data_IF_141887872178
#
_entry.id   IF_141887872178
#
_cell.length_a   1.000
_cell.length_b   1.000
_cell.length_c   1.000
_cell.angle_alpha   90.00
_cell.angle_beta   90.00
_cell.angle_gamma   90.00
#
_symmetry.space_group_name_H-M   'P 1'
#
loop_
_entity.id
_entity.type
_entity.pdbx_description
1 polymer ?
#
# COMPACT_ATOMS: atom_id res chain seq x y z
N UNK A 1 0.01 -4.27 96.20
CA UNK A 1 0.24 -2.81 95.20
C UNK A 1 2.14 -2.22 95.21
N UNK A 2 2.28 -3.04 93.40
CA UNK A 2 2.80 -2.82 92.87
C UNK A 2 2.50 -2.92 91.44
N UNK A 3 2.71 -1.59 90.89
CA UNK A 3 2.43 -1.85 89.31
C UNK A 3 3.64 -1.73 88.51
N UNK A 4 3.83 -2.63 87.76
CA UNK A 4 5.25 -3.08 86.75
C UNK A 4 5.05 -2.43 85.85
N UNK A 5 5.41 -1.07 85.30
CA UNK A 5 5.66 0.06 84.37
C UNK A 5 6.20 -0.79 82.73
N UNK A 6 5.39 -1.76 82.17
CA UNK A 6 5.94 -1.98 80.51
C UNK A 6 5.62 -0.75 79.70
N UNK A 7 6.82 0.07 79.26
CA UNK A 7 6.98 0.75 78.25
C UNK A 7 6.70 -0.09 77.13
N UNK A 8 5.63 0.04 76.89
CA UNK A 8 4.82 -0.20 74.83
C UNK A 8 5.61 0.84 74.22
N UNK A 9 7.00 0.58 73.42
CA UNK A 9 7.36 1.17 72.17
C UNK A 9 5.91 0.91 71.33
N UNK A 10 5.56 2.29 70.76
CA UNK A 10 4.86 1.95 69.30
C UNK A 10 5.78 2.16 68.45
N UNK A 11 6.08 0.98 67.60
CA UNK A 11 6.29 0.72 66.19
C UNK A 11 4.95 1.49 65.00
N UNK A 12 5.29 1.95 65.27
CA UNK A 12 4.96 3.27 63.87
C UNK A 12 5.03 2.49 62.78
N UNK A 13 4.20 1.20 62.28
CA UNK A 13 4.58 0.78 60.72
C UNK A 13 4.19 1.83 59.83
N UNK A 14 5.50 2.16 59.07
CA UNK A 14 4.90 3.40 57.69
C UNK A 14 4.21 2.39 56.82
N UNK A 15 3.76 2.97 56.43
CA UNK A 15 2.66 1.94 55.46
C UNK A 15 3.61 2.86 54.16
N UNK A 16 4.17 2.66 53.46
CA UNK A 16 4.41 2.91 52.24
C UNK A 16 3.31 2.77 51.65
N UNK A 17 2.59 3.03 50.83
CA UNK A 17 1.65 3.49 49.83
C UNK A 17 2.50 3.45 48.80
N UNK A 18 3.19 2.49 47.98
CA UNK A 18 3.63 2.44 46.66
C UNK A 18 2.38 3.39 45.62
N UNK A 19 2.45 4.54 45.87
CA UNK A 19 1.43 4.76 44.34
C UNK A 19 2.03 4.54 43.13
N UNK A 20 1.59 3.53 42.54
CA UNK A 20 1.63 3.08 41.02
C UNK A 20 1.17 4.27 40.41
N UNK A 21 2.01 5.07 39.75
CA UNK A 21 2.07 6.42 38.84
C UNK A 21 2.04 5.06 37.47
N UNK A 22 0.80 5.18 37.22
CA UNK A 22 0.29 4.73 35.83
C UNK A 22 0.55 6.05 35.52
N UNK A 23 1.75 6.09 34.61
CA UNK A 23 2.22 7.42 33.80
C UNK A 23 1.59 6.55 32.12
N UNK A 24 0.62 7.29 31.94
CA UNK A 24 0.27 6.91 30.45
C UNK A 24 1.55 7.33 29.68
N UNK A 25 2.68 6.12 29.33
CA UNK A 25 2.91 6.62 28.41
C UNK A 25 2.56 6.92 26.91
N UNK A 26 2.95 7.83 26.90
CA UNK A 26 2.11 8.71 25.88
C UNK A 26 3.07 8.05 24.55
N UNK A 27 3.18 7.09 23.54
CA UNK A 27 3.79 6.76 22.65
C UNK A 27 4.49 7.51 21.71
N UNK A 28 5.58 8.36 22.65
CA UNK A 28 6.55 9.63 22.05
C UNK A 28 7.52 8.95 21.19
N UNK A 29 7.22 9.28 19.95
CA UNK A 29 8.88 9.02 19.14
C UNK A 29 9.76 9.54 19.65
N UNK A 30 11.12 8.47 20.26
CA UNK A 30 12.17 8.78 21.10
C UNK A 30 13.28 10.07 20.13
N UNK A 31 13.47 10.95 20.55
CA UNK A 31 14.18 12.23 20.34
C UNK A 31 15.31 11.93 19.30
N UNK A 32 14.99 12.29 18.38
CA UNK A 32 16.37 12.47 16.78
C UNK A 32 15.92 10.76 16.19
N UNK A 33 14.97 10.13 16.84
CA UNK A 33 14.82 8.84 16.00
C UNK A 33 15.33 8.70 14.45
N UNK A 34 14.03 10.17 14.10
CA UNK A 34 13.81 10.04 12.40
C UNK A 34 14.59 11.25 11.99
N UNK A 35 15.63 11.42 12.73
CA UNK A 35 16.87 12.67 12.23
C UNK A 35 17.37 12.59 10.73
N UNK A 36 18.11 10.99 10.54
CA UNK A 36 18.54 10.92 9.49
C UNK A 36 17.47 10.41 8.29
N UNK A 37 15.80 10.93 8.41
CA UNK A 37 15.32 10.55 7.39
C UNK A 37 15.59 11.65 6.00
N UNK A 38 15.81 11.25 5.27
CA UNK A 38 15.63 12.25 3.68
C UNK A 38 14.85 11.60 2.87
N UNK A 39 13.90 12.84 3.27
CA UNK A 39 12.43 13.16 2.40
C UNK A 39 12.63 13.65 0.73
N UNK A 40 13.73 14.13 0.47
CA UNK A 40 14.05 14.49 -0.85
C UNK A 40 13.38 13.95 -1.97
N UNK A 41 13.38 12.94 -2.02
CA UNK A 41 13.11 11.93 -3.12
C UNK A 41 12.16 10.59 -2.64
N UNK A 42 11.41 9.35 -3.33
CA UNK A 42 10.94 8.52 -3.18
C UNK A 42 12.28 7.59 -2.32
N UNK A 43 13.09 7.49 -3.49
CA UNK A 43 14.11 6.42 -3.02
C UNK A 43 15.05 7.00 -2.05
N UNK A 44 15.18 8.44 -1.98
CA UNK A 44 15.87 8.67 -0.90
C UNK A 44 15.15 8.23 0.24
N UNK A 45 14.21 8.33 0.37
CA UNK A 45 13.26 8.20 1.54
C UNK A 45 12.82 6.68 2.13
N UNK A 46 12.53 5.75 1.29
CA UNK A 46 12.69 4.48 1.01
C UNK A 46 14.09 4.23 1.40
N UNK A 47 14.90 4.45 1.11
CA UNK A 47 16.18 4.40 1.72
C UNK A 47 16.89 4.43 3.17
N UNK A 48 16.36 6.00 3.45
CA UNK A 48 16.57 6.61 4.47
C UNK A 48 16.08 5.69 5.37
N UNK A 49 15.10 5.38 5.62
CA UNK A 49 14.16 4.98 6.31
C UNK A 49 14.42 3.41 6.09
N UNK A 50 15.03 3.01 5.26
CA UNK A 50 15.50 1.05 5.68
C UNK A 50 16.84 1.16 7.13
N UNK A 51 17.27 1.80 6.52
CA UNK A 51 18.79 2.31 6.93
C UNK A 51 18.45 2.57 8.69
N UNK A 52 16.94 3.34 8.61
CA UNK A 52 16.62 3.61 10.33
C UNK A 52 16.38 2.38 11.34
N UNK A 53 15.45 1.58 9.93
CA UNK A 53 14.41 0.73 11.24
C UNK A 53 15.16 -0.77 10.95
N UNK A 54 16.33 -0.83 10.47
CA UNK A 54 17.15 -2.43 10.07
C UNK A 54 18.18 -3.00 11.08
N UNK A 55 18.32 -3.88 11.38
CA UNK A 55 18.64 -4.47 12.98
C UNK A 55 18.57 -4.81 14.03
N UNK A 56 16.93 -4.86 13.25
CA UNK A 56 15.99 -5.06 15.12
C UNK A 56 16.47 -6.39 15.75
N UNK A 57 16.64 -5.96 16.95
CA UNK A 57 16.57 -7.17 17.99
C UNK A 57 16.13 -8.14 18.13
N UNK A 58 15.97 -9.36 17.60
CA UNK A 58 15.32 -10.52 17.64
C UNK A 58 15.58 -11.03 18.71
N UNK A 59 13.43 -11.38 19.11
CA UNK A 59 13.37 -11.85 20.44
C UNK A 59 12.56 -13.53 20.15
N UNK A 60 12.82 -14.33 21.01
CA UNK A 60 13.00 -15.74 20.30
C UNK A 60 11.58 -15.95 20.44
N UNK A 61 10.96 -16.84 19.05
CA UNK A 61 9.52 -17.10 19.14
C UNK A 61 9.03 -17.81 20.38
N UNK A 62 9.70 -18.56 21.25
CA UNK A 62 9.01 -19.59 22.30
C UNK A 62 10.45 -19.34 22.76
N UNK A 63 10.38 -19.15 24.38
CA UNK A 63 11.38 -19.36 25.37
C UNK A 63 10.72 -19.53 26.46
N UNK A 64 11.90 -19.66 27.42
CA UNK A 64 11.58 -19.97 29.18
C UNK A 64 11.89 -18.25 29.65
N UNK A 65 12.44 -18.10 29.08
CA UNK A 65 12.59 -16.37 29.29
C UNK A 65 12.00 -15.25 27.91
N UNK A 66 12.07 -14.13 28.09
CA UNK A 66 11.55 -13.26 27.50
C UNK A 66 11.34 -13.80 25.76
N UNK A 67 9.98 -13.95 25.63
CA UNK A 67 9.56 -14.78 23.93
C UNK A 67 8.93 -13.62 23.27
N UNK A 68 8.58 -14.16 22.17
CA UNK A 68 7.01 -12.92 21.24
C UNK A 68 5.72 -13.27 22.00
N UNK A 69 5.12 -14.12 22.71
CA UNK A 69 4.26 -14.18 23.40
C UNK A 69 4.06 -12.88 24.75
N UNK A 70 5.32 -12.88 25.60
CA UNK A 70 5.81 -11.59 26.34
C UNK A 70 5.48 -10.32 25.80
N UNK A 71 5.49 -10.19 24.91
CA UNK A 71 5.93 -9.03 24.03
C UNK A 71 4.32 -8.75 23.58
N UNK A 72 3.70 -9.92 22.75
CA UNK A 72 3.26 -9.57 21.98
C UNK A 72 1.52 -9.58 23.08
N UNK A 73 1.53 -10.11 24.22
CA UNK A 73 0.74 -9.83 25.54
C UNK A 73 0.45 -8.90 26.08
N UNK A 74 1.38 -7.64 25.59
CA UNK A 74 1.62 -6.59 25.96
C UNK A 74 1.06 -5.60 25.08
N UNK A 75 1.58 -6.03 23.98
CA UNK A 75 1.82 -4.98 22.44
C UNK A 75 -0.14 -5.07 22.06
N UNK A 76 -0.77 -6.07 22.13
CA UNK A 76 -1.80 -6.30 22.32
C UNK A 76 -2.94 -5.92 23.30
N UNK A 77 -2.50 -5.51 24.29
CA UNK A 77 -3.33 -5.63 25.54
C UNK A 77 -4.69 -5.07 25.69
N UNK A 78 -5.98 -5.79 26.24
CA UNK A 78 -7.10 -5.46 26.00
C UNK A 78 -7.02 -4.33 26.78
N UNK A 79 -7.47 -2.85 26.48
CA UNK A 79 -7.55 -1.64 27.37
C UNK A 79 -8.50 -1.13 28.04
N UNK A 80 -9.75 -2.57 28.04
CA UNK A 80 -10.63 -2.40 29.37
C UNK A 80 -10.06 -3.14 30.33
N UNK A 81 -8.91 -4.44 29.99
CA UNK A 81 -8.69 -5.49 30.77
C UNK A 81 -7.35 -5.64 30.48
N UNK A 82 -6.48 -5.38 31.20
CA UNK A 82 -5.10 -5.82 31.49
C UNK A 82 -4.52 -7.48 31.31
N UNK A 83 -5.64 -8.39 31.97
CA UNK A 83 -5.39 -9.42 31.91
C UNK A 83 -5.13 -9.97 30.85
N UNK A 84 -6.27 -9.74 29.78
CA UNK A 84 -6.34 -10.26 28.59
C UNK A 84 -5.61 -9.32 27.40
N UNK A 85 -5.85 -10.03 26.14
CA UNK A 85 -5.35 -9.46 24.90
C UNK A 85 -6.86 -9.00 23.86
N UNK A 86 -6.78 -8.18 23.02
CA UNK A 86 -7.53 -8.02 21.74
C UNK A 86 -7.13 -8.95 20.41
N UNK A 87 -7.69 -10.15 19.89
CA UNK A 87 -7.02 -10.06 18.84
C UNK A 87 -7.37 -9.97 17.06
N UNK A 88 -6.67 -9.83 16.69
CA UNK A 88 -6.59 -8.99 15.28
C UNK A 88 -8.14 -8.74 14.71
N UNK A 89 -8.02 -10.12 14.77
CA UNK A 89 -9.36 -10.27 13.33
C UNK A 89 -10.43 -10.41 14.05
N UNK A 90 -11.10 -10.98 14.98
CA UNK A 90 -12.42 -11.40 15.33
C UNK A 90 -12.76 -10.17 16.50
N UNK A 91 -11.58 -9.70 16.98
CA UNK A 91 -11.80 -8.35 18.08
C UNK A 91 -12.59 -9.18 19.33
N UNK A 92 -11.97 -10.25 19.67
CA UNK A 92 -12.27 -10.72 20.98
C UNK A 92 -11.47 -10.50 21.99
N UNK A 93 -11.91 -10.49 22.93
CA UNK A 93 -10.83 -10.18 24.43
C UNK A 93 -10.46 -11.63 25.11
N UNK A 94 -9.57 -12.10 24.93
CA UNK A 94 -8.79 -13.11 25.22
C UNK A 94 -8.27 -13.39 26.93
N UNK A 95 -8.24 -13.91 27.76
CA UNK A 95 -7.65 -14.10 28.51
C UNK A 95 -6.04 -14.69 28.49
N UNK A 96 -4.67 -13.70 28.77
CA UNK A 96 -3.21 -14.05 28.57
C UNK A 96 -3.35 -15.10 29.08
N UNK A 97 -2.69 -16.70 28.67
CA UNK A 97 -1.94 -17.50 29.16
C UNK A 97 -0.52 -18.03 28.12
N UNK A 98 -0.30 -17.17 27.39
CA UNK A 98 0.71 -17.26 26.62
C UNK A 98 0.86 -18.46 25.90
N UNK A 99 2.29 -18.71 25.13
CA UNK A 99 1.84 -20.16 24.34
C UNK A 99 1.16 -20.89 23.54
N UNK A 100 0.64 -19.68 22.59
CA UNK A 100 -0.28 -20.52 21.39
C UNK A 100 -1.20 -21.27 22.31
N UNK A 101 -2.38 -20.85 22.42
CA UNK A 101 -3.77 -22.08 23.06
C UNK A 101 -4.46 -21.97 22.25
N UNK A 102 -5.73 -22.95 23.11
CA UNK A 102 -6.96 -22.88 22.50
C UNK A 102 -7.70 -21.38 21.68
N UNK A 103 -7.42 -20.47 22.31
CA UNK A 103 -8.09 -19.19 22.29
C UNK A 103 -7.29 -18.37 21.14
N UNK A 104 -6.05 -18.41 20.80
CA UNK A 104 -5.32 -17.36 20.34
C UNK A 104 -4.02 -18.06 19.64
N UNK A 105 -3.71 -17.71 18.78
CA UNK A 105 -2.39 -17.69 17.87
C UNK A 105 -1.75 -16.89 17.09
N UNK A 106 0.12 -16.99 17.48
CA UNK A 106 0.50 -15.81 16.52
C UNK A 106 -0.24 -15.55 14.80
N UNK A 107 -0.62 -14.16 14.46
CA UNK A 107 -0.78 -13.99 13.63
C UNK A 107 0.72 -13.68 12.54
N UNK A 108 1.30 -14.38 11.34
CA UNK A 108 2.56 -13.72 10.51
C UNK A 108 1.49 -13.04 9.42
N UNK A 109 1.13 -11.62 9.70
CA UNK A 109 0.46 -11.06 8.72
C UNK A 109 1.82 -10.68 7.03
N UNK A 110 2.76 -10.69 7.43
CA UNK A 110 3.21 -11.49 6.13
C UNK A 110 3.35 -12.74 6.24
N UNK A 111 2.44 -13.68 5.50
CA UNK A 111 2.52 -15.08 5.51
C UNK A 111 4.31 -15.20 5.86
N UNK A 112 4.20 -16.08 6.98
CA UNK A 112 6.09 -16.76 6.67
C UNK A 112 6.19 -17.81 5.80
N UNK A 113 5.26 -18.57 5.11
CA UNK A 113 5.45 -19.23 3.67
C UNK A 113 5.40 -18.77 2.42
N UNK A 114 5.65 -17.07 2.63
CA UNK A 114 6.19 -16.64 1.50
C UNK A 114 7.63 -15.89 2.15
N UNK A 115 8.79 -16.55 1.85
CA UNK A 115 10.05 -16.22 1.51
C UNK A 115 10.88 -16.56 3.00
N UNK A 116 10.20 -17.17 3.81
CA UNK A 116 10.76 -17.59 5.09
C UNK A 116 9.90 -18.41 6.35
N UNK A 117 9.81 -19.50 5.92
CA UNK A 117 8.78 -20.65 6.23
C UNK A 117 9.47 -21.31 7.87
N UNK A 118 10.86 -20.99 7.93
CA UNK A 118 11.56 -21.78 9.19
C UNK A 118 11.66 -20.65 10.35
N UNK A 119 11.58 -21.23 11.44
CA UNK A 119 11.54 -20.43 12.45
C UNK A 119 13.29 -21.48 12.97
N UNK A 120 14.35 -20.52 12.22
CA UNK A 120 15.78 -20.59 12.60
C UNK A 120 16.47 -19.23 13.18
N UNK A 121 17.74 -19.30 13.93
CA UNK A 121 18.54 -18.26 14.28
C UNK A 121 18.65 -17.12 12.77
N UNK A 122 18.81 -17.57 12.00
CA UNK A 122 19.20 -16.35 11.00
C UNK A 122 18.00 -15.72 10.29
N UNK A 123 16.76 -16.42 10.93
CA UNK A 123 15.70 -15.98 9.99
C UNK A 123 14.83 -14.64 10.64
N UNK A 124 15.35 -13.40 10.55
CA UNK A 124 15.01 -12.42 11.39
C UNK A 124 13.28 -11.76 11.30
N UNK A 125 12.71 -11.86 9.76
CA UNK A 125 11.30 -12.05 9.52
C UNK A 125 10.12 -12.71 10.32
N UNK A 126 10.66 -13.73 10.43
CA UNK A 126 10.21 -15.04 11.55
C UNK A 126 9.46 -14.77 12.79
N UNK A 127 10.34 -13.40 13.75
CA UNK A 127 10.10 -13.25 14.79
C UNK A 127 10.12 -11.63 15.14
N UNK A 128 10.13 -10.84 14.06
CA UNK A 128 9.44 -9.41 13.81
C UNK A 128 8.34 -9.03 14.36
N UNK A 129 7.96 -8.48 15.55
CA UNK A 129 6.60 -8.22 16.10
C UNK A 129 5.83 -6.98 15.46
N UNK A 130 6.42 -6.00 14.58
CA UNK A 130 6.00 -5.26 13.75
C UNK A 130 4.70 -5.42 12.86
N UNK A 131 5.03 -7.04 12.67
CA UNK A 131 3.75 -7.70 11.76
C UNK A 131 3.34 -9.16 12.54
N UNK A 132 3.47 -9.27 13.36
CA UNK A 132 3.16 -10.42 14.53
C UNK A 132 1.71 -10.05 15.17
N UNK A 133 0.64 -10.35 15.28
CA UNK A 133 -0.30 -10.17 16.33
C UNK A 133 -0.99 -11.16 16.84
N UNK A 134 -1.38 -11.18 17.52
CA UNK A 134 -2.54 -11.96 18.44
C UNK A 134 -3.61 -12.40 17.39
N UNK A 135 -4.30 -13.57 17.05
CA UNK A 135 -4.97 -13.61 16.63
C UNK A 135 -5.82 -15.01 17.27
N UNK A 136 -6.65 -14.88 17.08
CA UNK A 136 -8.11 -16.43 17.00
C UNK A 136 -8.05 -17.14 15.82
N UNK A 137 -7.79 -18.69 16.31
CA UNK A 137 -6.63 -19.67 15.72
C UNK A 137 -7.63 -20.07 14.65
N UNK A 138 -9.14 -20.03 14.57
CA UNK A 138 -10.03 -20.39 13.86
C UNK A 138 -9.81 -19.22 12.37
N UNK A 139 -9.68 -17.79 13.24
CA UNK A 139 -9.83 -16.84 11.88
C UNK A 139 -8.55 -16.63 11.32
N UNK A 140 -6.74 -16.93 11.91
CA UNK A 140 -5.86 -17.05 11.35
C UNK A 140 -5.68 -18.32 10.40
N UNK A 141 -6.58 -19.46 11.11
CA UNK A 141 -6.63 -20.20 10.14
C UNK A 141 -7.54 -19.87 8.53
N UNK A 142 -8.35 -19.33 8.64
CA UNK A 142 -9.11 -18.87 7.17
C UNK A 142 -8.48 -18.09 6.81
N UNK A 143 -7.77 -17.20 7.73
CA UNK A 143 -6.94 -16.05 6.93
C UNK A 143 -5.68 -16.84 6.21
N UNK A 144 -5.10 -18.06 6.46
CA UNK A 144 -4.13 -18.79 5.77
C UNK A 144 -3.09 -17.85 5.30
N UNK A 145 -2.17 -18.14 4.28
CA UNK A 145 -1.88 -17.91 3.61
C UNK A 145 -1.72 -16.67 2.43
N UNK A 146 -3.87 -16.06 2.13
CA UNK A 146 -4.11 -15.23 1.28
C UNK A 146 -3.76 -13.97 1.48
N UNK A 147 -3.23 -13.52 0.13
CA UNK A 147 -3.48 -11.88 0.38
C UNK A 147 -4.31 -11.01 0.79
N UNK A 148 -4.07 -10.02 1.38
CA UNK A 148 -5.13 -9.09 1.72
C UNK A 148 -5.90 -8.53 0.40
N UNK A 149 -7.05 -8.16 0.41
CA UNK A 149 -7.77 -7.73 -0.69
C UNK A 149 -9.25 -7.51 -0.61
N UNK A 150 -9.74 -6.46 -0.76
CA UNK A 150 -11.42 -6.62 -0.97
C UNK A 150 -11.66 -7.61 -1.71
N UNK A 151 -12.81 -8.00 -1.18
CA UNK A 151 -13.69 -8.94 -1.75
C UNK A 151 -15.34 -8.99 -2.01
N UNK A 152 -15.74 -9.47 -2.99
CA UNK A 152 -16.94 -8.38 -3.42
C UNK A 152 -18.32 -9.90 -3.74
N UNK A 153 -17.57 -11.29 -3.11
CA UNK A 153 -18.20 -12.78 -3.58
C UNK A 153 -18.21 -13.29 -1.80
N UNK A 154 -17.49 -12.93 -0.71
CA UNK A 154 -16.62 -14.03 0.25
C UNK A 154 -17.25 -14.50 1.37
N UNK A 155 -17.27 -15.65 2.08
CA UNK A 155 -18.07 -16.34 2.83
C UNK A 155 -17.72 -14.77 4.20
N UNK A 156 -18.38 -14.50 4.95
CA UNK A 156 -18.10 -13.86 6.55
C UNK A 156 -17.96 -14.34 7.70
N UNK A 157 -17.11 -13.42 8.21
CA UNK A 157 -16.00 -13.98 9.36
C UNK A 157 -16.09 -12.57 10.36
N UNK A 158 -16.97 -12.69 11.16
CA UNK A 158 -17.85 -11.69 12.32
C UNK A 158 -16.87 -11.11 13.35
N UNK A 159 -17.00 -9.78 13.29
CA UNK A 159 -16.27 -9.67 14.49
C UNK A 159 -17.34 -9.42 16.07
N UNK A 160 -16.37 -9.20 16.93
CA UNK A 160 -17.52 -8.84 18.22
C UNK A 160 -16.90 -7.79 19.02
N UNK A 161 -18.38 -7.06 19.43
CA UNK A 161 -17.82 -5.94 19.76
C UNK A 161 -17.46 -5.70 21.47
N UNK A 162 -16.46 -4.63 21.10
CA UNK A 162 -14.94 -4.90 21.81
C UNK A 162 -14.53 -3.35 21.88
N UNK A 163 -14.47 -2.54 23.14
CA UNK A 163 -14.17 -1.36 23.27
C UNK A 163 -15.07 -0.40 22.14
N UNK A 164 -16.29 -0.75 21.77
CA UNK A 164 -17.08 0.35 21.37
C UNK A 164 -16.73 -0.26 19.59
N UNK A 165 -15.73 -1.05 19.37
CA UNK A 165 -15.54 -1.15 17.70
C UNK A 165 -16.05 -2.65 17.45
N UNK A 166 -16.24 -3.37 16.14
CA UNK A 166 -16.74 -4.48 16.02
C UNK A 166 -17.88 -4.71 16.49
N UNK A 167 -18.49 -5.74 15.80
CA UNK A 167 -19.28 -6.70 16.39
C UNK A 167 -20.90 -6.23 15.11
N UNK A 168 -20.82 -5.03 14.09
CA UNK A 168 -21.91 -5.01 13.14
C UNK A 168 -21.98 -5.47 11.76
N UNK A 169 -23.01 -5.79 11.26
CA UNK A 169 -22.99 -5.91 10.41
C UNK A 169 -22.03 -5.91 8.80
N UNK A 170 -21.40 -4.74 9.29
CA UNK A 170 -20.26 -4.00 8.34
C UNK A 170 -18.75 -4.27 9.02
N UNK A 171 -18.82 -4.34 9.65
CA UNK A 171 -17.39 -4.93 10.80
C UNK A 171 -17.17 -6.10 10.92
N UNK A 172 -17.04 -6.57 9.47
CA UNK A 172 -16.26 -7.79 9.61
C UNK A 172 -15.20 -8.03 8.57
N UNK A 173 -14.93 -9.63 9.25
CA UNK A 173 -13.70 -10.04 7.63
C UNK A 173 -13.99 -10.68 6.83
N UNK A 174 -13.76 -10.48 5.15
CA UNK A 174 -14.49 -11.69 4.24
C UNK A 174 -13.31 -12.61 3.54
N UNK A 175 -13.78 -13.81 3.31
CA UNK A 175 -12.47 -14.69 2.57
C UNK A 175 -13.27 -15.91 1.97
N UNK A 176 -12.40 -15.89 0.85
CA UNK A 176 -12.25 -16.43 -0.39
C UNK A 176 -11.21 -17.26 -1.06
N UNK A 177 -11.70 -18.28 -1.55
CA UNK A 177 -10.44 -19.17 -2.31
C UNK A 177 -9.34 -19.58 -1.15
N UNK A 178 -8.22 -19.77 -1.89
CA UNK A 178 -7.03 -20.37 -0.79
C UNK A 178 -5.88 -19.74 -1.87
N UNK A 179 -4.78 -19.65 -0.98
CA UNK A 179 -3.20 -19.39 -1.52
C UNK A 179 -3.63 -18.04 -2.50
N UNK A 180 -2.52 -17.43 -3.19
CA UNK A 180 -2.19 -16.29 -3.84
C UNK A 180 -3.99 -16.44 -4.88
N UNK A 181 -4.82 -16.95 -5.14
CA UNK A 181 -5.74 -16.82 -5.70
C UNK A 181 -7.28 -16.40 -4.80
N UNK A 182 -6.89 -16.52 -3.56
CA UNK A 182 -7.82 -16.08 -2.07
C UNK A 182 -7.51 -14.75 -1.97
N UNK A 183 -8.81 -14.18 -1.50
CA UNK A 183 -8.75 -13.08 -0.51
C UNK A 183 -8.65 -13.08 1.23
N UNK A 184 -8.07 -12.37 2.07
CA UNK A 184 -8.79 -12.27 3.07
C UNK A 184 -8.76 -10.30 3.14
N UNK A 185 -10.09 -10.06 2.93
CA UNK A 185 -10.55 -8.80 3.26
C UNK A 185 -10.71 -8.05 5.05
N UNK A 186 -9.46 -7.95 5.91
CA UNK A 186 -9.82 -7.53 7.19
C UNK A 186 -10.93 -6.69 7.25
N UNK A 187 -11.30 -6.99 8.55
CA UNK A 187 -12.41 -5.82 8.72
C UNK A 187 -11.65 -4.34 9.00
N UNK A 188 -12.74 -3.30 9.02
CA UNK A 188 -12.50 -2.47 8.21
C UNK A 188 -11.67 -1.35 9.95
N UNK A 189 -11.73 -1.38 10.96
CA UNK A 189 -11.17 -1.08 11.84
C UNK A 189 -9.65 -2.20 12.05
N UNK A 190 -8.99 -2.62 11.42
CA UNK A 190 -7.96 -3.07 11.39
C UNK A 190 -7.45 -3.23 9.69
N UNK A 191 -7.78 -2.79 9.01
CA UNK A 191 -7.44 -2.42 7.43
C UNK A 191 -5.76 -1.96 7.38
N UNK A 192 -5.79 -0.69 8.06
CA UNK A 192 -5.00 0.32 8.32
C UNK A 192 -3.20 -0.59 8.87
N UNK A 193 -3.66 -1.66 9.74
CA UNK A 193 -2.57 -1.68 11.14
C UNK A 193 -1.84 -3.02 10.00
N UNK A 194 -2.79 -3.80 8.84
CA UNK A 194 -2.31 -5.24 8.22
C UNK A 194 -1.41 -4.40 7.13
N UNK A 195 -1.75 -3.24 6.33
CA UNK A 195 -1.44 -2.70 5.22
C UNK A 195 -0.13 -2.22 6.21
N UNK A 196 0.41 -1.28 6.87
CA UNK A 196 1.50 -0.70 7.66
C UNK A 196 2.42 -1.33 7.94
N UNK A 197 1.88 -2.75 8.25
CA UNK A 197 2.83 -3.74 9.00
C UNK A 197 3.67 -4.32 7.69
N UNK A 198 2.76 -5.04 6.63
CA UNK A 198 3.08 -5.43 5.22
C UNK A 198 4.05 -4.26 4.90
N UNK A 199 3.56 -3.04 4.73
CA UNK A 199 4.81 -1.83 4.20
C UNK A 199 5.90 -2.00 4.84
N UNK A 200 5.76 -2.22 6.02
CA UNK A 200 7.33 -2.02 7.32
C UNK A 200 8.07 -3.00 6.62
N UNK A 201 6.99 -4.54 6.48
CA UNK A 201 8.26 -5.70 5.75
C UNK A 201 9.02 -5.38 4.88
N UNK A 202 7.98 -4.63 3.85
CA UNK A 202 8.94 -4.43 2.86
C UNK A 202 9.70 -3.24 2.39
N UNK A 203 9.86 -2.62 3.73
CA UNK A 203 11.04 -1.46 3.93
C UNK A 203 11.93 -2.13 4.74
N UNK A 204 12.10 -2.74 5.92
CA UNK A 204 12.47 -3.69 7.09
C UNK A 204 13.33 -4.65 6.07
N UNK A 205 12.83 -4.94 5.07
CA UNK A 205 13.90 -6.35 4.40
C UNK A 205 13.96 -5.96 2.67
N UNK A 206 14.86 -5.07 2.69
CA UNK A 206 15.89 -5.08 1.35
C UNK A 206 16.69 -5.93 0.81
N UNK A 207 16.39 -6.80 1.47
CA UNK A 207 17.66 -8.04 1.13
C UNK A 207 18.92 -7.67 1.87
N UNK A 208 19.63 -8.27 1.55
CA UNK A 208 21.48 -8.00 2.25
C UNK A 208 22.15 -8.62 3.59
N UNK A 209 22.67 -7.88 4.28
CA UNK A 209 23.13 -8.66 5.75
C UNK A 209 22.94 -8.27 6.93
N UNK A 210 22.64 -8.78 7.79
CA UNK A 210 22.13 -8.15 9.15
C UNK A 210 23.15 -8.07 9.45
N UNK A 211 23.18 -6.27 10.17
CA UNK A 211 24.60 -5.82 10.29
C UNK A 211 26.38 -6.27 11.35
N UNK A 212 24.92 -6.81 11.95
CA UNK A 212 25.64 -7.30 13.68
C UNK A 212 26.10 -8.66 13.28
N UNK A 213 25.26 -9.47 12.95
CA UNK A 213 25.26 -10.84 12.66
C UNK A 213 26.16 -11.70 11.58
N UNK A 214 25.53 -10.65 10.31
CA UNK A 214 26.05 -11.49 9.38
C UNK A 214 25.36 -12.24 8.38
N UNK A 215 23.93 -12.28 9.08
CA UNK A 215 23.25 -13.47 8.38
C UNK A 215 22.47 -12.92 7.37
N UNK A 216 22.01 -13.50 5.96
CA UNK A 216 21.17 -13.05 5.11
C UNK A 216 19.95 -12.66 5.55
N UNK A 217 19.69 -11.67 5.30
CA UNK A 217 18.26 -11.00 5.36
C UNK A 217 17.31 -11.22 3.47
N UNK A 218 16.05 -11.73 3.85
CA UNK A 218 15.68 -11.89 2.07
C UNK A 218 14.76 -10.35 1.93
N UNK A 219 15.39 -9.97 0.75
CA UNK A 219 14.18 -9.13 -0.06
C UNK A 219 12.51 -9.30 -0.15
N UNK A 220 11.76 -8.76 0.65
CA UNK A 220 10.47 -8.96 0.73
C UNK A 220 9.97 -7.65 0.27
N UNK A 221 9.04 -8.13 -1.15
CA UNK A 221 8.51 -7.01 -2.06
C UNK A 221 6.97 -6.65 -1.88
N UNK A 222 6.22 -5.86 -1.86
CA UNK A 222 5.09 -5.77 -2.02
C UNK A 222 4.63 -5.60 -3.55
N UNK A 223 3.32 -6.23 -4.15
CA UNK A 223 3.02 -6.43 -5.51
C UNK A 223 1.91 -6.96 -5.79
N UNK A 224 1.54 -6.14 -6.73
CA UNK A 224 -0.47 -6.24 -7.43
C UNK A 224 -0.26 -7.52 -8.20
N UNK A 225 1.05 -8.37 -8.58
CA UNK A 225 0.70 -9.18 -9.30
C UNK A 225 0.79 -10.91 -8.12
N UNK A 226 -0.23 -11.37 -8.60
CA UNK A 226 -0.57 -12.70 -7.46
C UNK A 226 0.00 -13.74 -7.91
N UNK A 227 0.42 -14.07 -9.34
CA UNK A 227 1.64 -14.89 -9.50
C UNK A 227 3.09 -15.07 -9.14
N UNK A 228 3.28 -13.82 -8.76
CA UNK A 228 4.86 -13.62 -7.67
C UNK A 228 4.54 -13.81 -6.53
N UNK A 229 3.28 -13.18 -6.12
CA UNK A 229 3.23 -13.59 -4.59
C UNK A 229 2.97 -15.18 -4.40
N UNK A 230 2.33 -15.91 -5.71
CA UNK A 230 2.71 -17.48 -5.42
C UNK A 230 3.47 -18.10 -5.67
N UNK A 231 4.31 -17.54 -6.25
CA UNK A 231 6.09 -17.91 -6.49
C UNK A 231 6.38 -18.12 -5.40
N UNK A 232 6.51 -17.47 -4.54
CA UNK A 232 6.90 -16.93 -2.95
C UNK A 232 6.99 -18.27 -2.13
N UNK A 233 5.88 -19.01 -2.34
CA UNK A 233 5.61 -20.43 -1.69
C UNK A 233 6.08 -21.86 -1.63
N UNK A 234 7.87 -21.48 -1.59
CA UNK A 234 8.35 -22.41 -2.03
C UNK A 234 9.11 -23.62 -0.99
N UNK A 235 8.28 -23.33 0.50
CA UNK A 235 8.15 -23.97 1.49
C UNK A 235 10.13 -24.06 1.98
N UNK A 236 10.60 -22.92 1.63
CA UNK A 236 12.16 -22.76 1.69
C UNK A 236 12.34 -21.49 2.46
N UNK A 237 13.41 -20.96 3.08
CA UNK A 237 13.86 -19.49 2.79
C UNK A 237 14.29 -19.15 1.52
N UNK A 238 13.91 -18.16 0.99
CA UNK A 238 14.38 -17.45 -0.52
C UNK A 238 14.46 -16.49 -0.23
N UNK A 239 15.95 -15.76 -1.31
CA UNK A 239 16.13 -14.12 -1.17
C UNK A 239 15.13 -13.43 -1.30
N UNK A 240 14.33 -13.67 -2.65
CA UNK A 240 13.38 -12.54 -2.91
C UNK A 240 11.95 -13.14 -2.76
N UNK A 241 10.88 -12.65 -1.76
CA UNK A 241 9.56 -12.98 -1.61
C UNK A 241 8.53 -11.73 -1.80
N UNK A 242 7.58 -11.91 -2.69
CA UNK A 242 6.56 -11.38 -2.74
C UNK A 242 5.09 -11.32 -1.81
N UNK A 243 4.93 -10.42 -1.47
CA UNK A 243 3.18 -10.68 -0.68
C UNK A 243 2.67 -9.35 -0.83
N UNK A 244 1.02 -9.11 -0.55
CA UNK A 244 0.23 -7.83 -0.74
C UNK A 244 0.21 -7.25 -1.41
N UNK A 245 -1.23 -7.07 -2.13
CA UNK A 245 -1.52 -6.01 -3.15
C UNK A 245 -1.38 -4.86 -2.63
N UNK A 246 -0.39 -3.61 -3.64
CA UNK A 246 0.19 -2.63 -2.99
C UNK A 246 -0.58 -1.86 -3.34
N UNK A 247 -1.51 -1.43 -3.97
CA UNK A 247 -2.81 -0.80 -4.43
C UNK A 247 -4.02 -0.66 -3.01
N UNK A 248 -4.12 -2.13 -3.12
CA UNK A 248 -5.41 -2.02 -1.91
C UNK A 248 -4.50 -1.75 -0.52
N UNK A 249 -3.44 -1.98 -0.24
CA UNK A 249 -2.52 -1.79 1.10
C UNK A 249 -2.55 -0.36 1.24
N UNK A 250 -2.17 0.52 -0.04
CA UNK A 250 -2.38 2.15 0.21
C UNK A 250 -3.75 2.44 0.46
N UNK A 251 -4.84 1.96 -0.16
CA UNK A 251 -6.25 2.34 0.23
C UNK A 251 -7.03 2.04 1.45
N UNK A 252 -6.87 0.44 1.98
CA UNK A 252 -6.85 0.31 3.24
C UNK A 252 -5.92 1.02 4.76
N UNK A 253 -4.85 1.62 4.22
CA UNK A 253 -3.98 2.32 5.34
C UNK A 253 -4.28 3.93 5.32
N UNK A 254 -5.27 4.33 4.30
CA UNK A 254 -6.09 5.66 4.17
C UNK A 254 -7.52 5.47 4.82
N UNK A 255 -8.22 4.57 4.51
CA UNK A 255 -9.41 3.88 5.13
C UNK A 255 -9.85 3.61 6.68
N UNK A 256 -8.60 3.53 7.02
CA UNK A 256 -8.01 3.19 8.31
C UNK A 256 -6.81 3.92 8.78
N UNK A 257 -7.50 5.00 9.49
CA UNK A 257 -6.36 5.82 9.98
C UNK A 257 -5.15 5.31 11.23
N UNK A 258 -4.21 5.62 11.58
CA UNK A 258 -3.18 5.22 12.63
C UNK A 258 -4.28 5.42 14.25
N UNK A 259 -4.38 4.24 14.79
CA UNK A 259 -4.76 4.50 15.84
C UNK A 259 -4.08 4.26 17.38
N UNK A 260 -4.81 4.24 18.62
CA UNK A 260 -4.17 4.14 19.80
C UNK A 260 -3.95 2.57 20.09
N UNK A 261 -3.80 1.47 19.07
CA UNK A 261 -3.80 0.41 19.27
C UNK A 261 -2.27 0.16 18.78
N UNK A 262 -2.50 0.28 17.45
CA UNK A 262 -1.36 0.20 16.55
C UNK A 262 -0.12 1.32 17.36
N UNK A 263 -0.61 2.56 17.72
CA UNK A 263 0.76 3.27 18.57
C UNK A 263 1.18 2.76 19.67
N UNK A 264 0.36 1.79 20.48
CA UNK A 264 0.50 1.25 21.59
C UNK A 264 0.97 -0.30 20.96
N UNK A 265 1.26 -0.68 19.86
CA UNK A 265 1.88 -1.63 19.72
C UNK A 265 3.07 -1.39 19.42
N UNK A 266 3.26 -0.37 18.45
CA UNK A 266 4.49 0.00 17.97
C UNK A 266 5.30 0.25 18.96
N UNK A 267 4.48 1.09 19.97
CA UNK A 267 5.76 1.18 21.50
C UNK A 267 5.91 0.05 21.60
N UNK A 268 5.38 -0.80 22.29
CA UNK A 268 5.69 -1.97 23.22
C UNK A 268 6.76 -2.86 22.11
N UNK A 269 6.45 -2.84 20.89
CA UNK A 269 7.52 -3.93 20.41
C UNK A 269 8.37 -2.97 19.68
N UNK A 270 9.11 -1.81 20.10
CA UNK A 270 10.75 -0.66 20.00
C UNK A 270 10.82 -1.06 21.00
N UNK A 271 10.37 -1.17 22.46
CA UNK A 271 11.34 -1.28 23.58
C UNK A 271 11.40 -2.61 23.75
N UNK A 272 11.11 -3.79 22.59
CA UNK A 272 11.97 -4.87 23.00
C UNK A 272 12.69 -5.17 21.64
N UNK A 273 12.41 -4.50 20.53
CA UNK A 273 12.87 -4.84 19.05
C UNK A 273 14.28 -3.60 18.69
N UNK A 274 14.07 -2.48 19.89
CA UNK A 274 14.57 -1.03 19.46
C UNK A 274 14.57 -0.32 17.94
N UNK A 275 13.79 -0.49 17.35
CA UNK A 275 13.16 -0.39 16.30
C UNK A 275 11.60 0.16 16.26
N UNK A 276 10.98 1.22 15.35
CA UNK A 276 9.62 1.20 14.88
C UNK A 276 9.41 0.88 13.87
N UNK A 277 7.76 1.29 13.47
CA UNK A 277 7.03 1.14 11.83
C UNK A 277 7.18 2.38 11.75
N UNK A 278 7.85 2.96 10.98
CA UNK A 278 7.37 4.41 10.36
C UNK A 278 6.18 4.57 9.73
N UNK A 279 5.55 3.54 9.36
CA UNK A 279 4.37 4.04 8.84
C UNK A 279 3.52 4.19 10.03
N UNK A 280 3.52 3.55 10.96
CA UNK A 280 2.46 4.46 12.12
C UNK A 280 2.95 5.46 13.03
N UNK A 281 4.27 5.61 13.04
CA UNK A 281 4.92 7.21 13.35
C UNK A 281 4.58 7.89 12.41
N UNK A 282 5.01 8.15 10.94
CA UNK A 282 4.45 9.01 9.95
C UNK A 282 3.85 8.46 8.41
N UNK A 283 2.43 8.24 8.86
CA UNK A 283 1.63 7.55 7.79
C UNK A 283 1.70 7.94 6.50
N UNK A 284 2.15 9.72 6.18
CA UNK A 284 2.30 10.26 5.19
C UNK A 284 4.00 9.88 4.59
N UNK A 285 4.55 9.21 4.96
CA UNK A 285 5.45 8.35 4.36
C UNK A 285 5.04 7.69 3.48
N UNK A 286 4.04 6.83 3.49
CA UNK A 286 3.18 5.87 2.75
C UNK A 286 3.17 5.95 1.12
N UNK A 287 2.61 7.54 0.70
CA UNK A 287 2.48 8.09 -0.42
C UNK A 287 3.51 8.02 -0.60
N UNK A 288 4.72 8.88 -0.36
CA UNK A 288 6.32 9.03 -1.00
C UNK A 288 6.66 7.71 -1.29
N UNK A 289 6.72 6.85 -0.03
CA UNK A 289 7.41 5.79 -0.64
C UNK A 289 6.83 4.81 -1.68
N UNK A 290 5.47 4.61 -1.38
CA UNK A 290 4.76 3.64 -2.72
C UNK A 290 3.58 3.96 -3.35
N UNK A 291 3.88 5.52 -3.45
CA UNK A 291 2.83 5.94 -4.92
C UNK A 291 4.08 7.47 -5.30
N UNK A 292 5.17 7.50 -5.02
CA UNK A 292 6.10 8.59 -5.45
C UNK A 292 5.48 9.86 -5.03
N UNK A 293 5.19 10.19 -4.16
CA UNK A 293 4.14 11.28 -3.50
C UNK A 293 4.73 11.88 -2.39
N UNK A 294 6.06 12.91 -2.50
CA UNK A 294 6.92 13.16 -1.25
C UNK A 294 6.69 13.81 -0.56
N UNK A 295 5.21 14.96 -0.31
CA UNK A 295 4.65 16.03 0.07
C UNK A 295 3.95 16.46 1.44
N UNK A 296 4.10 15.25 2.34
CA UNK A 296 4.29 15.63 3.88
C UNK A 296 3.48 16.04 4.90
N UNK A 297 2.02 15.90 4.33
CA UNK A 297 1.13 16.63 4.68
C UNK A 297 -0.36 16.09 5.14
N UNK A 298 -0.07 14.78 6.07
CA UNK A 298 -1.79 14.26 6.77
C UNK A 298 -2.06 15.48 7.05
N UNK A 299 -3.27 15.58 6.45
CA UNK A 299 -4.48 16.68 7.05
C UNK A 299 -4.99 17.29 5.86
N UNK A 300 -6.30 16.68 5.59
CA UNK A 300 -7.64 16.81 5.18
C UNK A 300 -7.98 17.30 3.68
N UNK A 301 -7.04 16.74 2.54
CA UNK A 301 -8.00 17.07 1.27
C UNK A 301 -8.16 15.71 0.93
N UNK A 302 -9.18 15.69 -0.04
CA UNK A 302 -9.73 14.28 -0.51
C UNK A 302 -8.17 13.67 -1.06
N UNK A 303 -7.78 12.34 -1.52
CA UNK A 303 -6.67 12.11 -2.15
C UNK A 303 -6.41 12.76 -3.51
N UNK A 304 -5.31 14.02 -3.83
CA UNK A 304 -5.28 14.00 -5.22
C UNK A 304 -5.84 12.15 -5.93
N UNK A 305 -6.87 12.11 -6.71
CA UNK A 305 -6.75 10.81 -7.40
C UNK A 305 -5.68 10.29 -7.92
N UNK A 306 -4.93 9.41 -7.83
CA UNK A 306 -3.59 8.90 -9.01
C UNK A 306 -3.04 10.09 -9.54
N UNK A 307 -1.88 9.82 -9.84
CA UNK A 307 -1.38 10.96 -10.74
C UNK A 307 -1.54 10.03 -11.98
N UNK A 308 -2.40 9.01 -12.22
CA UNK A 308 -2.70 8.76 -13.77
C UNK A 308 -3.05 9.85 -14.37
N UNK A 309 -2.53 10.02 -15.00
CA UNK A 309 -3.59 11.14 -16.11
C UNK A 309 -3.37 10.21 -17.51
N UNK A 310 -4.13 9.99 -18.47
CA UNK A 310 -3.99 8.74 -19.58
C UNK A 310 -4.13 9.67 -20.64
N UNK A 311 -3.81 9.25 -21.82
CA UNK A 311 -4.66 9.48 -23.09
C UNK A 311 -6.11 9.28 -23.46
N UNK A 312 -6.97 9.31 -23.35
CA UNK A 312 -8.65 9.65 -23.39
C UNK A 312 -9.49 9.23 -24.75
N UNK A 313 -8.73 10.00 -25.51
CA UNK A 313 -9.49 10.41 -26.81
C UNK A 313 -8.28 10.45 -27.84
N UNK A 314 -8.57 10.20 -29.09
CA UNK A 314 -7.32 10.55 -30.13
C UNK A 314 -8.38 10.61 -31.57
N UNK A 315 -7.65 11.56 -32.13
CA UNK A 315 -8.36 11.73 -33.39
C UNK A 315 -6.88 11.99 -34.19
N UNK A 316 -6.68 11.27 -35.64
CA UNK A 316 -6.00 11.26 -36.39
C UNK A 316 -6.12 11.06 -37.59
N UNK A 317 -6.98 10.58 -38.35
CA UNK A 317 -7.30 10.23 -39.34
C UNK A 317 -9.06 10.71 -39.80
N UNK A 318 -9.35 11.13 -40.75
CA UNK A 318 -10.94 11.34 -41.10
C UNK A 318 -11.06 11.77 -42.53
N UNK A 319 -12.57 11.30 -43.08
CA UNK A 319 -12.62 11.97 -44.36
C UNK A 319 -11.84 12.86 -45.06
N UNK A 320 -11.42 12.63 -46.16
CA UNK A 320 -10.75 14.39 -46.60
C UNK A 320 -9.09 14.05 -46.37
N UNK A 321 -8.74 15.70 -46.29
CA UNK A 321 -7.43 15.86 -45.51
C UNK A 321 -7.45 15.91 -43.77
N UNK A 322 -6.52 15.50 -43.37
CA UNK A 322 -6.50 15.50 -41.93
C UNK A 322 -6.66 16.90 -41.38
N UNK A 323 -7.54 16.89 -40.53
CA UNK A 323 -8.21 18.51 -40.06
C UNK A 323 -8.41 18.15 -38.52
N UNK A 324 -8.37 18.96 -37.69
CA UNK A 324 -8.56 18.83 -36.35
C UNK A 324 -7.83 17.95 -35.29
N UNK A 325 -6.72 16.82 -35.59
CA UNK A 325 -5.89 16.15 -35.04
C UNK A 325 -5.90 16.82 -33.32
N UNK A 326 -5.56 15.70 -33.25
CA UNK A 326 -6.50 16.00 -30.78
C UNK A 326 -5.57 14.81 -30.57
N UNK A 327 -5.72 15.08 -29.26
CA UNK A 327 -5.36 14.11 -27.90
C UNK A 327 -5.91 14.34 -26.80
N UNK A 328 -6.90 13.90 -26.54
CA UNK A 328 -7.37 14.44 -24.92
C UNK A 328 -6.53 13.20 -23.84
N UNK A 329 -5.95 14.19 -22.99
CA UNK A 329 -5.35 13.26 -21.42
C UNK A 329 -7.28 13.92 -20.97
N UNK A 330 -7.20 12.89 -19.61
CA UNK A 330 -7.89 12.54 -18.76
C UNK A 330 -6.76 12.17 -17.56
N UNK A 331 -7.70 12.98 -16.19
CA UNK A 331 -6.92 12.84 -14.95
C UNK A 331 -8.08 13.00 -13.67
N UNK A 332 -7.36 12.83 -12.82
CA UNK A 332 -7.87 13.72 -11.22
C UNK A 332 -8.11 15.38 -12.15
N UNK A 333 -9.23 15.46 -11.18
CA UNK A 333 -9.92 17.27 -11.17
C UNK A 333 -8.80 18.08 -10.25
N UNK A 334 -7.90 18.58 -10.71
CA UNK A 334 -6.99 19.53 -10.34
C UNK A 334 -5.56 19.27 -10.53
N UNK A 335 -5.46 18.15 -11.16
CA UNK A 335 -4.00 17.68 -11.92
C UNK A 335 -3.70 18.85 -13.05
N UNK A 336 -2.49 19.25 -12.85
CA UNK A 336 -2.02 20.11 -13.30
C UNK A 336 -0.68 19.71 -14.70
N UNK A 337 -1.28 19.73 -15.35
CA UNK A 337 -0.71 19.41 -16.81
C UNK A 337 1.10 19.81 -17.00
N UNK A 338 1.20 20.92 -16.57
CA UNK A 338 2.78 21.78 -16.80
C UNK A 338 3.68 20.58 -16.42
N UNK A 339 4.37 20.45 -17.48
CA UNK A 339 6.08 19.84 -18.12
C UNK A 339 5.42 18.30 -18.72
N UNK A 340 4.20 18.18 -18.23
CA UNK A 340 3.97 16.92 -18.99
C UNK A 340 4.12 17.07 -20.61
N UNK A 341 4.45 16.28 -21.62
CA UNK A 341 4.12 16.21 -23.09
C UNK A 341 3.97 15.10 -23.66
N UNK A 342 3.75 14.99 -24.97
CA UNK A 342 3.02 13.90 -25.88
C UNK A 342 4.32 13.84 -26.75
N UNK A 343 4.86 12.61 -27.56
CA UNK A 343 6.02 12.46 -28.31
C UNK A 343 5.13 11.48 -28.90
N UNK A 344 5.03 11.82 -30.27
CA UNK A 344 4.79 11.21 -31.18
C UNK A 344 5.72 10.51 -32.39
N UNK A 345 5.74 8.96 -32.31
CA UNK A 345 6.20 7.59 -33.14
C UNK A 345 5.69 8.09 -34.78
N UNK A 346 6.95 7.72 -35.54
CA UNK A 346 6.77 7.19 -36.87
C UNK A 346 6.90 5.43 -37.02
N UNK A 347 5.77 5.02 -37.55
CA UNK A 347 5.68 3.57 -37.52
C UNK A 347 7.25 3.02 -39.00
N UNK A 348 7.25 3.90 -39.49
CA UNK A 348 8.16 3.03 -40.53
C UNK A 348 9.15 3.21 -40.50
N UNK A 349 9.70 4.24 -39.46
CA UNK A 349 11.13 4.07 -38.74
C UNK A 349 11.27 4.35 -37.57
N UNK A 350 10.67 4.34 -36.50
CA UNK A 350 10.17 4.13 -35.12
C UNK A 350 10.66 5.24 -34.62
N UNK A 351 11.03 6.33 -35.14
CA UNK A 351 11.51 7.36 -34.81
C UNK A 351 11.09 8.51 -34.40
N UNK A 352 10.98 9.07 -33.33
CA UNK A 352 10.27 10.25 -32.68
C UNK A 352 10.29 11.93 -33.71
N UNK A 353 9.07 12.14 -34.21
CA UNK A 353 9.13 12.98 -35.08
C UNK A 353 8.51 14.52 -34.44
N UNK A 354 7.84 14.26 -33.39
CA UNK A 354 6.99 15.63 -32.61
C UNK A 354 7.15 15.25 -31.21
N UNK A 355 7.50 16.64 -29.94
CA UNK A 355 6.92 16.05 -29.00
C UNK A 355 5.82 17.81 -28.79
N UNK A 356 4.73 17.45 -27.81
CA UNK A 356 4.01 18.75 -27.50
C UNK A 356 4.24 19.19 -25.96
N UNK A 357 4.60 20.23 -25.81
CA UNK A 357 3.93 20.24 -24.41
C UNK A 357 2.93 20.44 -23.81
N UNK A 358 2.42 19.80 -22.69
CA UNK A 358 1.03 20.00 -22.46
C UNK A 358 1.32 21.34 -21.32
N UNK A 359 -0.34 21.45 -21.14
CA UNK A 359 -0.16 22.98 -19.85
C UNK A 359 -2.42 22.82 -19.51
N UNK A 360 -2.32 23.42 -18.50
CA UNK A 360 -4.03 23.38 -17.63
C UNK A 360 -4.01 22.72 -16.73
N UNK A 361 -5.28 23.06 -15.84
CA UNK A 361 -5.39 22.42 -14.99
C UNK A 361 -6.54 21.75 -15.00
N UNK A 362 -6.41 20.16 -14.60
CA UNK A 362 -8.16 19.36 -15.47
C UNK A 362 -8.73 19.66 -14.61
N UNK A 363 -10.63 20.37 -14.90
CA UNK A 363 -11.29 20.55 -14.31
C UNK A 363 -12.19 18.95 -14.06
N UNK A 364 -13.01 19.27 -12.53
CA UNK A 364 -13.86 18.71 -12.04
C UNK A 364 -15.03 18.50 -13.01
N UNK A 365 -14.89 17.40 -13.76
CA UNK A 365 -16.36 17.28 -14.86
C UNK A 365 -17.50 16.48 -14.67
N UNK A 366 -16.61 15.11 -13.69
CA UNK A 366 -17.26 14.14 -13.27
C UNK A 366 -16.72 13.15 -11.59
N UNK A 367 -17.40 13.19 -10.52
CA UNK A 367 -16.63 12.62 -8.97
C UNK A 367 -14.95 12.57 -9.49
N UNK A 368 -14.80 14.02 -9.80
CA UNK A 368 -13.08 14.05 -9.37
C UNK A 368 -12.02 14.23 -10.10
N UNK A 369 -13.05 13.54 -11.62
CA UNK A 369 -12.47 13.28 -12.54
C UNK A 369 -12.38 14.61 -13.93
N UNK A 370 -11.69 14.60 -14.56
CA UNK A 370 -11.91 15.62 -16.22
C UNK A 370 -10.98 15.38 -16.83
N UNK A 371 -11.48 15.96 -18.30
CA UNK A 371 -10.46 15.78 -19.21
C UNK A 371 -9.92 17.29 -19.72
N UNK A 372 -8.94 17.75 -20.59
CA UNK A 372 -8.27 18.63 -21.13
C UNK A 372 -8.17 18.13 -22.63
N UNK A 373 -8.68 18.67 -23.51
CA UNK A 373 -8.14 18.37 -25.41
C UNK A 373 -7.26 19.39 -25.69
N UNK A 374 -5.75 18.87 -25.87
CA UNK A 374 -5.00 19.43 -26.83
C UNK A 374 -4.83 19.38 -28.43
N UNK A 375 -5.31 20.46 -29.45
CA UNK A 375 -5.10 19.87 -30.74
C UNK A 375 -3.73 19.86 -31.21
N UNK A 376 -3.55 19.02 -31.93
CA UNK A 376 -1.96 18.60 -32.05
C UNK A 376 -2.12 18.54 -33.86
N UNK A 377 -1.80 19.16 -34.38
CA UNK A 377 -1.61 19.68 -36.29
C UNK A 377 -0.41 18.14 -36.77
N UNK A 378 -0.71 17.61 -37.47
CA UNK A 378 0.12 16.80 -38.27
C UNK A 378 0.49 15.52 -37.49
N UNK A 379 -0.68 14.84 -36.56
CA UNK A 379 -0.22 13.47 -36.37
C UNK A 379 -0.42 12.77 -37.43
N UNK A 380 0.88 11.59 -37.54
CA UNK A 380 1.00 10.60 -38.71
C UNK A 380 -0.15 9.65 -38.57
N UNK A 381 -0.35 8.97 -39.99
CA UNK A 381 -2.14 8.03 -39.65
C UNK A 381 -1.58 6.89 -40.90
N UNK A 382 0.09 6.31 -40.68
CA UNK A 382 0.35 5.73 -40.72
C UNK A 382 0.72 4.01 -40.38
N UNK A 383 0.72 2.45 -40.51
CA UNK A 383 0.65 1.74 -39.50
C UNK A 383 2.03 1.56 -39.09
N UNK A 384 2.56 1.65 -38.06
CA UNK A 384 1.77 1.60 -36.76
C UNK A 384 2.91 2.87 -36.38
N UNK A 385 2.23 4.13 -36.30
CA UNK A 385 2.58 5.37 -36.00
C UNK A 385 2.17 5.23 -34.26
N UNK A 386 2.78 6.02 -33.48
CA UNK A 386 2.27 6.03 -32.10
C UNK A 386 2.37 7.03 -31.38
N UNK A 387 2.06 7.52 -29.92
CA UNK A 387 2.01 8.55 -28.71
C UNK A 387 2.23 8.04 -28.08
N UNK A 388 3.62 8.66 -27.04
CA UNK A 388 3.81 8.55 -25.93
C UNK A 388 3.34 9.57 -24.96
N UNK A 389 3.00 9.37 -23.61
CA UNK A 389 2.42 10.20 -22.44
C UNK A 389 3.59 10.52 -21.92
N UNK A 390 4.03 11.58 -21.49
CA UNK A 390 5.49 11.26 -20.21
C UNK A 390 5.11 12.13 -19.21
N UNK A 391 5.27 12.03 -17.97
CA UNK A 391 4.87 12.75 -17.12
C UNK A 391 6.26 14.08 -16.87
N UNK A 392 6.15 15.11 -16.20
CA UNK A 392 7.22 15.73 -15.53
C UNK A 392 8.29 15.31 -15.16
N UNK A 393 8.50 13.71 -14.58
CA UNK A 393 9.79 13.33 -14.22
C UNK A 393 10.37 12.56 -15.41
N UNK A 394 9.70 12.75 -16.64
CA UNK A 394 10.62 12.22 -17.67
C UNK A 394 9.93 11.19 -17.76
N UNK A 395 9.18 10.80 -17.31
CA UNK A 395 8.70 8.96 -17.42
C UNK A 395 7.71 8.86 -18.39
N UNK A 396 7.99 7.84 -19.07
CA UNK A 396 6.65 6.92 -19.97
C UNK A 396 5.36 6.30 -19.43
N UNK A 397 4.57 7.39 -19.20
CA UNK A 397 3.10 6.61 -18.81
C UNK A 397 2.24 5.94 -19.84
N UNK A 398 2.19 5.95 -20.52
CA UNK A 398 1.68 5.14 -21.76
C UNK A 398 3.02 5.03 -23.19
N UNK A 399 2.59 4.22 -23.97
CA UNK A 399 3.60 4.32 -25.09
C UNK A 399 2.34 3.99 -25.87
N UNK A 400 1.23 4.05 -26.76
CA UNK A 400 0.14 3.82 -27.30
C UNK A 400 0.38 3.24 -28.86
N UNK A 401 0.26 2.74 -29.67
CA UNK A 401 0.12 2.77 -30.94
C UNK A 401 -1.06 2.34 -31.73
N UNK A 402 -1.22 2.60 -33.12
CA UNK A 402 -2.89 2.30 -33.82
C UNK A 402 -2.47 1.37 -35.08
N UNK A 403 -2.86 0.53 -35.19
CA UNK A 403 -2.83 -0.29 -36.74
C UNK A 403 -1.89 -1.04 -36.25
N UNK A 404 -1.21 -1.29 -35.33
CA UNK A 404 -0.04 -2.53 -35.07
C UNK A 404 0.82 -1.66 -34.39
N UNK A 405 1.97 -2.81 -33.50
CA UNK A 405 3.03 -2.07 -32.61
C UNK A 405 4.31 -1.80 -32.84
N UNK A 406 5.00 -0.49 -31.97
CA UNK A 406 6.14 -0.45 -33.31
C UNK A 406 7.35 -0.05 -31.91
N UNK A 407 8.68 -0.42 -31.82
CA UNK A 407 9.56 -0.19 -30.72
C UNK A 407 10.21 1.26 -30.81
N UNK A 408 10.10 1.89 -29.79
CA UNK A 408 11.08 3.17 -30.38
C UNK A 408 12.63 3.23 -30.27
N UNK A 409 12.34 4.02 -31.15
CA UNK A 409 14.31 4.41 -31.86
C UNK A 409 15.04 5.30 -30.86
N UNK A 410 14.75 6.11 -30.17
CA UNK A 410 14.85 7.63 -29.62
C UNK A 410 13.74 8.07 -29.26
N UNK A 411 13.95 8.93 -28.50
CA UNK A 411 13.00 10.03 -27.10
C UNK A 411 12.85 9.36 -26.43
N UNK A 412 12.04 9.26 -25.42
CA UNK A 412 11.57 9.15 -23.80
C UNK A 412 11.45 7.41 -23.70
N UNK A 413 10.54 7.43 -25.06
CA UNK A 413 10.33 5.83 -25.25
C UNK A 413 11.38 5.02 -25.70
N UNK A 414 12.63 4.94 -26.19
CA UNK A 414 13.48 4.53 -26.42
C UNK A 414 13.39 3.42 -25.87
N UNK A 415 13.74 1.96 -26.87
CA UNK A 415 13.70 0.69 -26.54
C UNK A 415 12.38 0.28 -25.40
N UNK A 416 11.41 0.88 -25.71
CA UNK A 416 10.20 0.26 -25.52
C UNK A 416 8.94 0.21 -26.38
N UNK A 417 8.55 -1.18 -26.27
CA UNK A 417 7.41 -1.46 -27.69
C UNK A 417 6.07 -0.62 -27.39
N UNK A 418 5.60 -0.12 -28.48
CA UNK A 418 4.03 0.22 -27.25
C UNK A 418 2.92 -0.80 -27.62
N UNK A 419 1.81 -0.38 -27.36
CA UNK A 419 0.58 -0.64 -27.00
C UNK A 419 -0.22 -0.78 -28.16
N UNK A 420 -0.39 -1.46 -29.00
CA UNK A 420 -1.73 -0.89 -30.20
C UNK A 420 -2.86 -1.14 -29.47
N UNK A 421 -3.40 0.07 -29.62
CA UNK A 421 -5.47 0.08 -28.92
C UNK A 421 -6.39 -0.93 -29.75
N UNK A 422 -6.29 -1.33 -30.47
CA UNK A 422 -6.47 -2.58 -31.40
C UNK A 422 -8.39 -2.10 -32.22
N UNK A 423 -7.97 -0.38 -32.12
CA UNK A 423 -9.01 0.32 -32.89
C UNK A 423 -8.78 0.89 -33.61
N UNK A 424 -9.37 1.83 -34.78
CA UNK A 424 -8.59 2.46 -35.70
C UNK A 424 -9.07 3.59 -36.22
N UNK A 425 -8.99 4.66 -36.88
CA UNK A 425 -9.57 5.57 -37.72
C UNK A 425 -8.97 5.04 -39.31
N UNK A 426 -10.05 5.89 -40.11
CA UNK A 426 -10.37 5.63 -41.52
C UNK A 426 -9.62 6.89 -42.31
N UNK A 427 -9.52 6.53 -43.55
CA UNK A 427 -9.96 8.03 -44.54
C UNK A 427 -11.73 7.85 -44.60
N UNK A 428 -12.70 6.75 -44.16
CA UNK A 428 -14.09 6.93 -44.11
C UNK A 428 -14.72 7.38 -42.94
N UNK A 429 -13.38 7.64 -41.53
CA UNK A 429 -14.55 8.40 -40.62
C UNK A 429 -14.92 9.18 -40.86
N UNK A 430 -15.90 9.52 -40.24
CA UNK A 430 -16.85 10.78 -40.11
C UNK A 430 -16.37 12.32 -39.46
N UNK A 431 -15.76 13.46 -40.20
CA UNK A 431 -14.97 14.43 -39.28
C UNK A 431 -16.17 15.02 -38.11
N UNK A 432 -15.40 15.27 -36.87
CA UNK A 432 -15.86 15.02 -36.03
C UNK A 432 -15.72 13.82 -35.05
N UNK A 433 -15.41 13.24 -35.25
CA UNK A 433 -15.39 11.84 -34.56
C UNK A 433 -14.09 11.53 -34.34
N UNK A 434 -13.90 10.37 -33.19
CA UNK A 434 -12.55 9.96 -32.86
C UNK A 434 -12.82 8.75 -32.02
N UNK A 435 -11.49 7.95 -31.89
CA UNK A 435 -11.26 7.40 -30.87
C UNK A 435 -11.52 7.58 -29.49
N UNK A 436 -11.89 6.79 -28.54
CA UNK A 436 -12.33 7.62 -27.08
C UNK A 436 -12.40 6.00 -26.21
N UNK A 437 -12.14 6.19 -25.30
CA UNK A 437 -12.47 5.30 -24.20
C UNK A 437 -13.52 5.19 -23.60
N UNK A 438 -14.34 3.96 -23.13
CA UNK A 438 -15.85 3.93 -22.35
C UNK A 438 -15.52 2.75 -21.64
N UNK A 439 -16.54 2.89 -20.39
CA UNK A 439 -16.00 2.01 -19.33
C UNK A 439 -16.60 2.82 -17.78
N UNK A 440 -16.16 2.04 -16.71
CA UNK A 440 -16.48 2.74 -15.82
C UNK A 440 -15.28 2.18 -14.67
N UNK A 441 -15.05 3.24 -13.98
CA UNK A 441 -13.68 3.21 -12.74
C UNK A 441 -12.72 4.12 -12.73
N UNK A 442 -11.86 4.30 -12.31
CA UNK A 442 -10.96 5.77 -12.09
C UNK A 442 -9.11 5.33 -12.15
N UNK A 443 -8.91 4.05 -13.43
CA UNK A 443 -7.69 3.87 -13.76
C UNK A 443 -8.00 3.59 -15.50
N UNK A 444 -6.71 3.55 -16.27
CA UNK A 444 -6.87 3.57 -17.36
C UNK A 444 -7.26 1.61 -17.47
N UNK A 445 -6.60 0.98 -16.81
CA UNK A 445 -7.64 -0.29 -16.85
C UNK A 445 -9.23 -0.75 -17.12
N UNK A 446 -9.75 0.27 -16.66
CA UNK A 446 -10.73 0.01 -16.34
C UNK A 446 -11.83 0.11 -17.43
N UNK A 447 -10.84 1.11 -18.78
CA UNK A 447 -11.48 1.54 -19.77
C UNK A 447 -10.80 0.59 -21.43
N UNK A 448 -12.01 0.50 -21.89
CA UNK A 448 -11.37 0.10 -23.13
C UNK A 448 -11.80 0.80 -24.16
N UNK A 449 -10.72 0.98 -25.24
CA UNK A 449 -11.01 2.02 -26.44
C UNK A 449 -12.28 1.16 -27.34
N UNK A 450 -12.78 2.49 -27.26
CA UNK A 450 -13.55 2.17 -28.81
C UNK A 450 -13.55 2.70 -30.28
N UNK A 451 -13.76 1.65 -31.43
CA UNK A 451 -14.14 2.45 -32.77
C UNK A 451 -14.56 3.81 -32.84
N UNK A 452 -14.50 4.77 -33.96
CA UNK A 452 -14.69 6.26 -33.84
C UNK A 452 -16.38 6.62 -33.75
N UNK A 453 -16.53 7.30 -32.53
CA UNK A 453 -17.91 7.31 -32.42
C UNK A 453 -17.81 9.27 -32.76
N UNK A 454 -19.00 10.14 -32.26
CA UNK A 454 -19.25 11.86 -32.27
C UNK A 454 -17.97 11.66 -30.53
N UNK A 455 -16.78 12.91 -31.50
CA UNK A 455 -15.91 13.27 -30.16
C UNK A 455 -16.81 13.94 -28.87
N UNK A 456 -15.82 13.80 -28.17
CA UNK A 456 -16.35 14.53 -26.55
C UNK A 456 -15.10 15.39 -26.25
N UNK A 457 -14.25 15.92 -26.93
CA UNK A 457 -13.11 16.73 -26.23
C UNK A 457 -13.80 18.07 -25.68
N UNK A 458 -13.08 17.48 -24.25
CA UNK A 458 -13.03 18.93 -23.42
C UNK A 458 -14.31 18.59 -22.32
N UNK A 459 -14.85 17.25 -22.30
CA UNK A 459 -15.89 16.34 -21.72
C UNK A 459 -15.42 15.11 -21.37
N UNK A 460 -16.26 14.45 -20.49
CA UNK A 460 -16.40 13.11 -20.25
C UNK A 460 -16.91 12.03 -21.56
N UNK A 461 -15.93 11.20 -22.20
CA UNK A 461 -16.41 10.03 -23.02
C UNK A 461 -17.95 9.84 -23.15
N UNK A 462 -18.34 9.90 -24.05
CA UNK A 462 -19.34 8.63 -24.44
C UNK A 462 -19.19 7.25 -23.80
N UNK A 463 -20.03 6.75 -23.14
CA UNK A 463 -20.15 5.91 -21.69
C UNK A 463 -19.02 5.37 -20.89
N UNK A 464 -18.29 6.83 -20.67
CA UNK A 464 -17.59 6.70 -19.83
C UNK A 464 -18.05 7.53 -18.63
N UNK A 465 -17.77 6.60 -17.29
CA UNK A 465 -17.98 6.92 -16.00
C UNK A 465 -17.38 6.23 -14.68
N UNK A 466 -16.82 7.88 -13.90
CA UNK A 466 -15.90 7.40 -12.83
C UNK A 466 -16.81 7.36 -11.51
#
# INVERSE_FOLDING_TARGET
MFYQLKHKVNRIGAIFIAAFITIPASAEIPANYYQSVDESTPESLRNSLHQIIKGHTKIPYTSSSTDTWDVLEQADEDPNNSNNVIDVYKNASYRKVGGGNSNYNREHSWPKSYGFPNNVSSNYPYTDMHHLFIANGSYNSSRSNKPYADCTSCNEKVTLLNDGRGGSATESNWTVGSFESGSWETWEGRKGDVARALMYMAIRYEGGSHAVTGHMEPDLILTDDRSLIGASNTGSNIAVAYMGLRAELIDWSREDPVDDYELRHNEVVFTYQGNRNPFIDHPEYIACVFEEICSGNGGGTPPPASTNAWINEIHYDNRGGDVNESVEILAPAATNLLNWRIEAYNGNNSSLYKTVELSGTVPDQQNGFGSINFNIKGIQNGSADGLALINPQGEVVQFLSYEGTLVAQNGSAEGMESTDIGVMETNSTQSGYSLQLSGHGQEYSDFIWQSPMQNSRGSINHNQSF
#
